data_IF_075008153297
#
_entry.id   IF_075008153297
#
_cell.length_a   1.000
_cell.length_b   1.000
_cell.length_c   1.000
_cell.angle_alpha   90.00
_cell.angle_beta   90.00
_cell.angle_gamma   90.00
#
_symmetry.space_group_name_H-M   'P 1'
#
loop_
_entity.id
_entity.type
_entity.pdbx_description
1 polymer ?
#
# COMPACT_ATOMS: atom_id res chain seq x y z
N UNK A 1 -40.96 -4.10 -11.21
CA UNK A 1 -41.45 -3.41 -10.07
C UNK A 1 -41.10 -2.12 -10.02
N UNK A 2 -41.38 -1.22 -10.89
CA UNK A 2 -41.15 0.24 -10.52
C UNK A 2 -41.39 0.89 -9.36
N UNK A 3 -40.96 0.45 -8.11
CA UNK A 3 -41.39 0.81 -6.83
C UNK A 3 -40.47 2.49 -6.45
N UNK A 4 -39.75 2.89 -7.03
CA UNK A 4 -38.53 3.95 -6.92
C UNK A 4 -38.95 5.16 -7.49
N UNK A 5 -38.43 6.44 -6.82
CA UNK A 5 -38.33 7.68 -7.73
C UNK A 5 -37.32 8.37 -8.30
N UNK A 6 -37.23 9.05 -9.14
CA UNK A 6 -35.85 9.31 -9.49
C UNK A 6 -35.83 10.92 -10.39
N UNK A 7 -34.87 11.43 -10.01
CA UNK A 7 -34.33 12.80 -10.64
C UNK A 7 -33.35 13.00 -11.33
N UNK A 8 -33.18 13.86 -12.19
CA UNK A 8 -31.78 13.89 -12.40
C UNK A 8 -31.66 15.68 -12.43
N UNK A 9 -30.33 15.91 -11.89
CA UNK A 9 -30.24 17.43 -11.79
C UNK A 9 -28.32 17.84 -12.07
N UNK A 10 -29.14 18.62 -13.27
CA UNK A 10 -27.08 19.25 -13.32
C UNK A 10 -27.15 20.19 -12.08
N UNK A 11 -25.74 20.32 -11.21
CA UNK A 11 -24.83 21.32 -10.72
C UNK A 11 -24.74 22.37 -11.69
N UNK A 12 -25.54 23.44 -11.39
CA UNK A 12 -24.75 24.30 -12.20
C UNK A 12 -24.14 25.80 -11.39
N UNK A 13 -23.38 26.14 -11.78
CA UNK A 13 -22.54 27.47 -10.99
C UNK A 13 -22.15 26.59 -10.15
N UNK A 14 -20.98 26.41 -10.40
CA UNK A 14 -19.46 25.53 -9.76
C UNK A 14 -19.00 27.19 -8.92
N UNK A 15 -19.31 27.81 -8.33
CA UNK A 15 -18.59 28.37 -7.63
C UNK A 15 -17.95 27.88 -6.13
N UNK A 16 -16.52 27.32 -5.70
CA UNK A 16 -16.25 27.34 -4.75
C UNK A 16 -16.20 28.29 -3.77
N UNK A 17 -17.01 27.22 -2.44
CA UNK A 17 -16.79 28.02 -1.29
C UNK A 17 -15.56 27.45 -0.24
N UNK A 18 -14.37 28.12 -0.59
CA UNK A 18 -13.63 27.72 0.08
C UNK A 18 -13.65 27.35 1.92
N UNK A 19 -13.76 26.04 1.88
CA UNK A 19 -13.49 25.88 3.62
C UNK A 19 -12.08 26.38 4.03
N UNK A 20 -12.36 26.72 5.98
CA UNK A 20 -11.03 26.92 6.43
C UNK A 20 -10.01 25.65 6.46
N UNK A 21 -10.12 24.27 5.51
CA UNK A 21 -10.01 23.61 4.97
C UNK A 21 -8.91 23.65 3.77
N UNK A 22 -8.01 24.41 3.95
CA UNK A 22 -7.56 24.58 2.45
C UNK A 22 -7.44 23.59 1.01
N UNK A 23 -8.25 22.70 0.93
CA UNK A 23 -8.11 21.63 -0.21
C UNK A 23 -9.89 21.18 -0.05
N UNK A 24 -10.62 21.51 0.89
CA UNK A 24 -12.08 21.37 0.99
C UNK A 24 -12.96 22.40 -0.15
N UNK A 25 -13.33 22.00 -1.33
CA UNK A 25 -14.46 23.29 -2.05
C UNK A 25 -16.04 22.64 -1.47
N UNK A 26 -16.72 23.25 -1.26
CA UNK A 26 -18.24 23.56 -1.18
C UNK A 26 -18.71 23.92 -2.48
N UNK A 27 -20.18 23.12 -2.83
CA UNK A 27 -21.03 23.68 -3.68
C UNK A 27 -22.67 23.40 -3.76
N UNK A 28 -22.61 24.25 -3.92
CA UNK A 28 -24.45 24.45 -3.61
C UNK A 28 -25.16 24.18 -4.94
N UNK A 29 -26.64 23.14 -5.21
CA UNK A 29 -27.47 23.98 -6.04
C UNK A 29 -28.90 23.53 -5.59
N UNK A 30 -29.81 24.10 -6.01
CA UNK A 30 -31.23 23.95 -5.54
C UNK A 30 -32.20 23.03 -7.07
N UNK A 31 -32.82 21.89 -5.96
CA UNK A 31 -33.53 21.06 -7.00
C UNK A 31 -34.97 21.35 -6.08
N UNK A 32 -36.13 20.83 -6.61
CA UNK A 32 -37.18 20.64 -6.79
C UNK A 32 -37.74 19.21 -6.73
N UNK A 33 -37.96 18.51 -5.58
CA UNK A 33 -38.62 16.91 -5.42
C UNK A 33 -40.04 17.24 -5.64
N UNK A 34 -41.07 16.37 -6.57
CA UNK A 34 -42.57 16.39 -5.74
C UNK A 34 -42.86 15.98 -4.83
N UNK A 35 -44.16 16.44 -3.81
CA UNK A 35 -44.59 16.28 -2.81
C UNK A 35 -44.31 15.46 -2.43
N UNK A 36 -44.66 14.14 -2.99
CA UNK A 36 -45.01 12.91 -2.81
C UNK A 36 -43.47 11.74 -3.24
N UNK A 37 -42.55 12.43 -3.38
CA UNK A 37 -41.20 11.73 -3.61
C UNK A 37 -40.50 10.56 -2.23
N UNK A 38 -41.08 11.79 -1.62
CA UNK A 38 -40.44 10.91 -0.30
C UNK A 38 -38.98 11.15 0.61
N UNK A 39 -38.13 10.17 1.36
CA UNK A 39 -37.27 10.85 1.82
C UNK A 39 -35.97 9.84 0.36
N UNK A 40 -34.96 10.96 0.32
CA UNK A 40 -33.66 10.45 -0.78
C UNK A 40 -33.31 9.47 0.25
N UNK A 41 -32.98 8.56 -0.35
CA UNK A 41 -31.91 7.25 0.24
C UNK A 41 -30.73 6.73 -0.68
N UNK A 42 -30.74 6.99 -1.75
CA UNK A 42 -29.15 6.58 -2.78
C UNK A 42 -29.34 8.13 -3.22
N UNK A 43 -27.99 8.28 -4.13
CA UNK A 43 -27.90 9.50 -5.12
C UNK A 43 -27.07 9.03 -5.86
N UNK A 44 -27.37 9.37 -7.32
CA UNK A 44 -26.05 8.99 -8.17
C UNK A 44 -25.38 9.84 -8.63
N UNK A 45 -24.18 10.07 -8.92
CA UNK A 45 -23.48 10.91 -8.83
C UNK A 45 -22.64 10.63 -10.72
N UNK A 46 -22.83 11.53 -11.27
CA UNK A 46 -22.36 11.25 -12.74
C UNK A 46 -21.28 12.39 -12.79
N UNK A 47 -19.86 12.59 -13.04
CA UNK A 47 -18.99 13.57 -13.78
C UNK A 47 -18.96 13.78 -14.64
N UNK A 48 -19.35 14.96 -15.50
CA UNK A 48 -19.65 15.02 -16.73
C UNK A 48 -18.09 15.87 -16.64
N UNK A 49 -17.19 15.74 -16.21
CA UNK A 49 -15.45 16.87 -16.02
C UNK A 49 -14.86 15.62 -16.83
N UNK A 50 -13.23 16.58 -17.29
CA UNK A 50 -12.69 15.34 -17.48
C UNK A 50 -11.83 14.95 -16.96
N UNK A 51 -11.73 15.68 -15.47
CA UNK A 51 -10.97 14.91 -14.50
C UNK A 51 -11.79 14.18 -13.71
N UNK A 52 -11.17 13.35 -12.55
CA UNK A 52 -11.76 12.99 -11.73
C UNK A 52 -11.97 13.55 -10.28
N UNK A 53 -12.52 13.81 -9.46
CA UNK A 53 -12.35 14.48 -8.52
C UNK A 53 -12.74 13.29 -7.16
N UNK A 54 -12.41 13.93 -5.66
CA UNK A 54 -12.97 13.12 -5.08
C UNK A 54 -13.62 13.71 -4.01
N UNK A 55 -14.84 12.91 -4.12
CA UNK A 55 -16.39 13.66 -3.80
C UNK A 55 -16.13 13.07 -1.82
N UNK A 56 -16.11 13.48 -0.96
CA UNK A 56 -16.16 13.69 0.63
C UNK A 56 -17.72 13.12 0.93
N UNK A 57 -18.89 14.15 0.62
CA UNK A 57 -19.96 13.89 1.02
C UNK A 57 -20.96 15.08 0.34
N UNK A 58 -22.29 14.50 0.17
CA UNK A 58 -23.58 14.94 -0.43
C UNK A 58 -24.53 15.22 0.91
N UNK A 59 -24.77 16.49 0.96
CA UNK A 59 -25.54 16.76 2.30
C UNK A 59 -27.00 17.57 1.44
N UNK A 60 -28.19 17.06 1.82
CA UNK A 60 -29.40 17.71 1.16
C UNK A 60 -30.22 18.31 2.29
N UNK A 61 -30.61 19.48 2.00
CA UNK A 61 -31.19 20.35 2.93
C UNK A 61 -32.68 20.62 2.30
N UNK A 62 -33.42 21.22 3.62
CA UNK A 62 -34.99 21.50 3.09
C UNK A 62 -35.92 20.11 3.32
N UNK A 63 -35.66 19.19 4.15
CA UNK A 63 -36.66 17.98 4.60
C UNK A 63 -37.02 18.71 5.93
N UNK A 64 -38.48 18.10 6.54
CA UNK A 64 -39.05 18.58 7.76
C UNK A 64 -38.15 17.95 8.79
N UNK A 65 -37.53 16.64 8.84
CA UNK A 65 -36.58 15.63 9.27
C UNK A 65 -35.42 16.58 9.95
N UNK A 66 -35.16 17.49 8.99
CA UNK A 66 -33.33 17.98 8.70
C UNK A 66 -32.47 17.62 8.00
N UNK A 67 -31.21 17.96 7.75
CA UNK A 67 -30.46 17.58 6.50
C UNK A 67 -30.51 15.85 6.45
N UNK A 68 -30.10 15.29 5.31
CA UNK A 68 -30.02 14.43 5.07
C UNK A 68 -28.30 13.84 4.35
N UNK A 69 -27.59 13.30 5.33
CA UNK A 69 -26.16 12.82 4.91
C UNK A 69 -26.14 11.58 4.00
N UNK A 70 -25.07 12.22 2.86
CA UNK A 70 -24.53 10.75 1.86
C UNK A 70 -23.23 10.96 2.16
N UNK A 71 -22.24 10.06 2.51
CA UNK A 71 -21.00 10.20 2.78
C UNK A 71 -20.19 9.53 1.93
N UNK A 72 -19.50 9.89 0.94
CA UNK A 72 -18.91 9.12 -0.57
C UNK A 72 -18.23 8.77 -0.04
N UNK A 73 -16.99 9.71 0.79
CA UNK A 73 -15.23 9.32 0.62
C UNK A 73 -14.86 8.50 -0.59
N UNK A 74 -15.18 8.99 -1.64
CA UNK A 74 -14.59 8.02 -2.84
C UNK A 74 -13.72 9.09 -4.20
N UNK A 75 -13.20 8.46 -4.98
CA UNK A 75 -12.91 9.32 -6.45
C UNK A 75 -14.40 9.33 -7.45
N UNK A 76 -14.86 10.08 -8.04
CA UNK A 76 -15.52 9.85 -9.02
C UNK A 76 -14.73 10.23 -10.29
N UNK A 77 -15.15 8.79 -11.46
CA UNK A 77 -14.42 9.29 -12.58
C UNK A 77 -15.18 10.00 -13.53
N UNK A 78 -14.52 10.34 -14.12
CA UNK A 78 -15.23 10.99 -15.87
C UNK A 78 -15.56 10.15 -16.56
N UNK A 79 -17.07 10.49 -16.35
CA UNK A 79 -18.07 9.47 -18.00
C UNK A 79 -17.22 9.51 -19.52
N UNK A 80 -16.09 9.78 -19.77
CA UNK A 80 -15.46 9.71 -20.45
C UNK A 80 -14.28 8.12 -20.37
N UNK A 81 -14.05 8.30 -18.66
CA UNK A 81 -13.20 7.14 -17.94
C UNK A 81 -14.01 5.79 -17.91
N UNK A 82 -15.61 6.20 -17.06
CA UNK A 82 -15.92 4.93 -16.51
C UNK A 82 -17.49 5.74 -16.89
N UNK A 83 -18.68 5.07 -18.04
CA UNK A 83 -19.55 5.34 -18.16
C UNK A 83 -20.44 5.17 -17.12
N UNK A 84 -20.21 4.61 -15.97
CA UNK A 84 -21.70 4.47 -15.39
C UNK A 84 -21.39 5.06 -14.18
N UNK A 85 -22.78 5.33 -13.15
CA UNK A 85 -22.78 6.68 -12.25
C UNK A 85 -22.51 6.17 -10.98
N UNK A 86 -21.85 6.70 -10.58
CA UNK A 86 -21.51 6.42 -8.61
C UNK A 86 -22.48 6.08 -7.55
N UNK A 87 -23.69 5.30 -7.53
CA UNK A 87 -24.13 4.98 -6.33
C UNK A 87 -23.59 5.99 -4.99
N UNK A 88 -24.02 6.43 -4.23
CA UNK A 88 -23.93 7.16 -3.00
C UNK A 88 -25.02 6.70 -2.58
N UNK A 89 -25.04 5.73 -1.18
CA UNK A 89 -25.98 5.93 0.08
C UNK A 89 -26.40 6.59 1.08
N UNK A 90 -27.68 6.85 1.56
CA UNK A 90 -27.89 7.57 3.02
C UNK A 90 -26.68 7.13 4.10
N UNK A 91 -26.51 7.72 4.80
CA UNK A 91 -25.62 7.21 6.29
C UNK A 91 -26.56 6.42 6.97
N UNK A 92 -27.68 5.96 6.75
CA UNK A 92 -28.66 4.94 7.79
C UNK A 92 -27.89 3.35 7.36
N UNK A 93 -27.80 2.93 8.62
CA UNK A 93 -27.17 1.55 8.55
C UNK A 93 -28.25 0.46 8.29
N UNK A 94 -28.27 -0.47 7.55
CA UNK A 94 -29.26 -1.62 7.52
C UNK A 94 -28.52 -3.08 6.96
N UNK A 95 -29.43 -3.95 8.17
CA UNK A 95 -29.15 -5.80 7.47
C UNK A 95 -29.44 -5.71 6.19
N UNK A 96 -29.06 -7.26 5.65
CA UNK A 96 -29.83 -7.12 4.21
C UNK A 96 -31.10 -7.35 4.12
N UNK A 97 -32.00 -8.02 5.81
CA UNK A 97 -33.32 -8.41 6.10
C UNK A 97 -34.08 -7.03 5.83
N UNK A 98 -33.15 -6.22 6.43
CA UNK A 98 -33.83 -4.45 6.61
C UNK A 98 -33.87 -3.99 5.74
N UNK A 99 -33.10 -3.99 4.73
CA UNK A 99 -33.04 -3.05 3.69
C UNK A 99 -34.02 -2.99 2.59
N UNK A 100 -34.66 -2.01 3.00
CA UNK A 100 -35.79 -1.28 2.45
C UNK A 100 -36.54 -2.12 0.70
N UNK A 101 -37.48 -2.41 0.58
CA UNK A 101 -37.67 -3.10 -1.03
C UNK A 101 -36.92 -2.17 -1.98
N UNK A 102 -37.10 -0.59 -2.09
CA UNK A 102 -36.57 0.30 -2.82
C UNK A 102 -34.91 0.27 -3.03
N UNK A 103 -34.28 -0.16 -2.13
CA UNK A 103 -33.15 -0.19 -2.21
C UNK A 103 -32.09 -1.49 -2.21
N UNK A 104 -32.76 -2.65 -2.64
CA UNK A 104 -32.87 -3.92 -2.34
C UNK A 104 -31.80 -4.09 -3.71
N UNK A 105 -32.52 -3.52 -5.20
CA UNK A 105 -31.78 -3.65 -6.23
C UNK A 105 -30.51 -2.97 -6.06
N UNK A 106 -30.48 -1.90 -5.92
CA UNK A 106 -29.00 -0.18 -5.66
C UNK A 106 -28.33 -1.42 -4.81
N UNK A 107 -28.32 -1.94 -4.17
CA UNK A 107 -27.52 -2.79 -2.75
C UNK A 107 -26.97 -3.81 -3.89
N UNK A 108 -27.93 -4.68 -4.57
CA UNK A 108 -26.83 -5.90 -5.13
C UNK A 108 -26.38 -5.27 -6.30
N UNK A 109 -26.99 -4.45 -7.31
CA UNK A 109 -25.78 -3.68 -8.57
C UNK A 109 -24.56 -3.36 -7.92
N UNK A 110 -24.64 -2.37 -6.51
CA UNK A 110 -23.79 -1.78 -6.15
C UNK A 110 -22.51 -3.00 -6.16
N UNK A 111 -22.64 -3.91 -5.19
CA UNK A 111 -22.16 -5.00 -4.60
C UNK A 111 -21.78 -5.81 -6.04
N UNK A 112 -22.63 -6.00 -7.05
CA UNK A 112 -22.08 -6.69 -8.12
C UNK A 112 -20.62 -5.91 -8.88
N UNK A 113 -21.12 -4.53 -8.88
CA UNK A 113 -20.33 -3.75 -9.50
C UNK A 113 -18.41 -3.93 -8.94
N UNK A 114 -18.88 -3.81 -7.41
CA UNK A 114 -17.53 -4.06 -6.90
C UNK A 114 -16.91 -4.97 -6.76
N UNK A 115 -17.82 -6.27 -7.18
CA UNK A 115 -16.85 -7.37 -7.04
C UNK A 115 -16.60 -7.68 -8.59
N UNK A 116 -16.93 -7.34 -9.45
CA UNK A 116 -16.74 -7.48 -10.93
C UNK A 116 -16.80 -8.81 -11.60
N UNK A 117 -16.36 -9.14 -12.78
CA UNK A 117 -16.39 -10.52 -13.47
C UNK A 117 -15.70 -11.50 -13.45
N UNK A 118 -14.27 -11.07 -12.01
CA UNK A 118 -12.92 -11.94 -12.45
C UNK A 118 -12.15 -12.18 -13.85
N UNK A 119 -12.63 -11.69 -14.54
CA UNK A 119 -11.78 -11.54 -16.03
C UNK A 119 -11.16 -10.16 -16.34
N UNK A 120 -10.19 -9.89 -17.25
CA UNK A 120 -9.75 -8.65 -17.87
C UNK A 120 -8.56 -8.26 -16.90
N UNK A 121 -7.70 -7.41 -17.41
CA UNK A 121 -6.30 -6.77 -16.50
C UNK A 121 -7.41 -5.54 -16.05
N UNK A 122 -6.75 -5.13 -14.31
CA UNK A 122 -7.72 -4.00 -13.76
C UNK A 122 -7.00 -2.97 -14.41
N UNK A 123 -7.92 -1.84 -14.45
CA UNK A 123 -7.60 -0.46 -14.35
C UNK A 123 -7.59 0.37 -13.20
N UNK A 124 -6.80 1.51 -13.41
CA UNK A 124 -6.39 2.17 -11.90
C UNK A 124 -7.21 3.10 -10.92
N UNK A 125 -9.04 3.21 -12.07
CA UNK A 125 -9.78 4.05 -11.80
C UNK A 125 -10.82 3.04 -11.53
N UNK A 126 -10.71 1.68 -11.15
CA UNK A 126 -11.41 0.64 -11.08
C UNK A 126 -11.62 0.57 -9.52
N UNK A 127 -12.35 0.10 -9.03
CA UNK A 127 -12.82 -0.47 -7.32
C UNK A 127 -13.16 -1.97 -7.36
N UNK A 128 -12.92 -2.96 -8.38
CA UNK A 128 -13.24 -4.36 -8.34
C UNK A 128 -12.07 -5.08 -7.31
N UNK A 129 -13.03 -5.62 -6.33
CA UNK A 129 -12.33 -6.10 -5.14
C UNK A 129 -12.94 -7.85 -5.38
N UNK A 130 -11.17 -8.65 -5.91
CA UNK A 130 -11.33 -9.62 -6.72
C UNK A 130 -10.06 -10.24 -6.00
N UNK A 131 -9.76 -11.69 -6.16
CA UNK A 131 -8.40 -12.56 -5.21
C UNK A 131 -8.49 -13.25 -6.56
N UNK A 132 -6.79 -13.18 -5.96
CA UNK A 132 -5.87 -14.66 -6.95
C UNK A 132 -4.79 -14.58 -6.15
N UNK A 133 -4.04 -15.80 -6.48
CA UNK A 133 -2.81 -16.01 -5.76
C UNK A 133 -1.48 -15.45 -5.63
N UNK A 134 -0.65 -15.51 -4.92
CA UNK A 134 1.00 -14.40 -5.13
C UNK A 134 1.74 -15.23 -6.52
N UNK A 135 1.49 -15.25 -7.60
CA UNK A 135 2.03 -15.40 -8.68
C UNK A 135 2.51 -14.83 -9.25
N UNK A 136 2.76 -13.55 -8.59
CA UNK A 136 3.40 -12.04 -9.34
C UNK A 136 4.73 -11.82 -8.87
N UNK A 137 5.01 -12.42 -8.04
CA UNK A 137 6.31 -12.42 -7.25
C UNK A 137 7.71 -12.90 -8.04
N UNK A 138 7.83 -13.90 -9.11
CA UNK A 138 8.67 -13.86 -9.78
C UNK A 138 8.97 -13.06 -11.34
N UNK A 139 10.22 -13.02 -11.87
CA UNK A 139 10.39 -12.50 -13.26
C UNK A 139 11.20 -13.25 -13.97
N UNK A 140 10.53 -14.46 -14.34
CA UNK A 140 11.17 -15.50 -15.09
C UNK A 140 11.27 -15.22 -16.82
N UNK A 141 10.49 -14.37 -17.19
CA UNK A 141 10.90 -13.96 -18.72
C UNK A 141 12.11 -12.84 -18.94
N UNK A 142 12.44 -12.34 -17.72
CA UNK A 142 13.89 -11.87 -17.42
C UNK A 142 14.71 -12.84 -17.39
N UNK A 143 14.73 -13.47 -16.79
CA UNK A 143 15.76 -14.59 -16.33
C UNK A 143 15.35 -15.74 -15.20
N UNK A 144 15.61 -16.92 -15.73
CA UNK A 144 15.01 -18.25 -14.71
C UNK A 144 15.35 -18.25 -13.36
N UNK A 145 16.55 -17.62 -12.99
CA UNK A 145 17.12 -17.38 -11.58
C UNK A 145 16.33 -16.26 -10.52
N UNK A 146 15.42 -15.67 -11.51
CA UNK A 146 14.11 -14.62 -11.25
C UNK A 146 12.47 -15.16 -10.89
N UNK A 147 12.64 -16.81 -11.08
CA UNK A 147 11.74 -17.74 -11.23
C UNK A 147 11.30 -17.79 -9.62
N UNK A 148 9.78 -17.34 -9.34
CA UNK A 148 9.49 -17.86 -7.86
C UNK A 148 8.22 -18.74 -7.91
N UNK A 149 7.67 -19.73 -6.51
CA UNK A 149 6.93 -20.60 -6.71
C UNK A 149 5.92 -20.12 -6.51
N UNK A 150 4.66 -20.63 -7.07
CA UNK A 150 2.97 -19.66 -6.66
C UNK A 150 2.92 -19.96 -5.45
N UNK A 151 2.45 -19.25 -4.12
CA UNK A 151 1.95 -19.81 -2.84
C UNK A 151 0.97 -19.23 -3.21
N UNK A 152 0.09 -20.71 -3.28
CA UNK A 152 -1.11 -21.46 -2.80
C UNK A 152 -1.30 -22.51 -2.46
N UNK A 153 -2.39 -22.93 -2.48
CA UNK A 153 -2.71 -24.47 -2.33
C UNK A 153 -2.12 -25.56 -1.20
N UNK A 154 -2.12 -26.52 -0.46
CA UNK A 154 -1.78 -27.75 0.35
C UNK A 154 -0.40 -27.74 0.94
N UNK A 155 0.48 -27.08 -0.44
CA UNK A 155 1.88 -27.61 0.06
C UNK A 155 2.86 -26.23 0.51
N UNK A 156 1.74 -25.03 0.06
CA UNK A 156 2.06 -23.37 0.01
C UNK A 156 0.84 -23.02 0.42
N UNK A 157 0.42 -23.46 1.22
CA UNK A 157 -0.81 -21.94 1.63
C UNK A 157 -0.53 -20.55 2.30
N UNK A 158 -1.25 -20.06 1.42
CA UNK A 158 -1.28 -18.67 1.76
C UNK A 158 -2.11 -17.65 1.44
N UNK A 159 -2.17 -16.45 2.17
CA UNK A 159 -3.77 -15.66 2.20
C UNK A 159 -3.36 -15.26 0.82
N UNK A 160 -5.05 -14.88 0.15
CA UNK A 160 -5.23 -14.38 -1.34
C UNK A 160 -4.66 -13.15 -1.47
N UNK A 161 -4.54 -12.26 -2.62
CA UNK A 161 -4.37 -11.08 -2.37
C UNK A 161 -5.11 -10.79 -3.57
N UNK A 162 -5.29 -9.20 -3.64
CA UNK A 162 -5.97 -8.61 -4.84
C UNK A 162 -5.78 -8.79 -6.23
N UNK A 163 -6.41 -9.73 -6.93
CA UNK A 163 -6.79 -9.60 -8.25
C UNK A 163 -5.93 -8.74 -9.11
N UNK A 164 -5.31 -8.47 -10.00
CA UNK A 164 -4.68 -7.49 -10.95
C UNK A 164 -5.19 -7.89 -12.34
N UNK A 165 -5.40 -9.23 -12.38
CA UNK A 165 -5.53 -9.46 -14.02
C UNK A 165 -4.21 -9.23 -15.11
N UNK A 166 -3.18 -9.00 -14.83
CA UNK A 166 -2.25 -8.83 -15.73
C UNK A 166 -2.26 -10.23 -16.38
N UNK A 167 -1.66 -9.70 -18.10
CA UNK A 167 -1.40 -11.38 -18.58
C UNK A 167 -0.09 -12.31 -17.72
N UNK A 168 -0.38 -13.43 -18.21
CA UNK A 168 0.26 -14.44 -17.77
C UNK A 168 2.26 -14.36 -18.30
N UNK A 169 3.45 -14.46 -17.92
CA UNK A 169 4.61 -14.54 -18.02
C UNK A 169 4.64 -15.02 -19.58
N UNK A 170 5.76 -15.40 -20.69
CA UNK A 170 5.55 -16.38 -21.69
C UNK A 170 6.50 -17.30 -21.05
N UNK A 171 7.28 -17.20 -20.37
CA UNK A 171 8.17 -18.72 -19.80
C UNK A 171 6.85 -19.65 -19.38
N UNK A 172 6.48 -18.83 -18.17
CA UNK A 172 5.39 -20.17 -17.18
C UNK A 172 3.68 -19.17 -17.12
N UNK A 173 3.09 -20.17 -17.87
CA UNK A 173 1.38 -19.74 -17.78
C UNK A 173 0.82 -19.58 -16.60
N UNK A 174 1.36 -20.19 -15.37
CA UNK A 174 1.07 -20.17 -14.13
C UNK A 174 0.96 -18.34 -13.49
N UNK A 175 2.00 -17.72 -13.80
CA UNK A 175 2.79 -16.82 -13.29
C UNK A 175 2.41 -15.89 -14.17
N UNK A 176 1.69 -14.64 -13.53
CA UNK A 176 1.44 -13.32 -13.53
C UNK A 176 2.95 -12.73 -14.29
N UNK A 177 2.60 -11.44 -15.11
CA UNK A 177 3.76 -10.92 -15.45
C UNK A 177 3.72 -9.85 -14.33
N UNK A 178 5.22 -9.37 -14.27
CA UNK A 178 5.48 -8.20 -13.88
C UNK A 178 5.52 -6.79 -14.09
N UNK A 179 4.83 -5.88 -13.17
CA UNK A 179 4.89 -4.69 -13.93
C UNK A 179 6.68 -3.85 -13.02
N UNK A 180 7.28 -3.47 -14.28
CA UNK A 180 8.48 -2.78 -13.81
C UNK A 180 8.02 -1.14 -13.86
N UNK A 181 9.23 -0.51 -12.86
CA UNK A 181 8.78 0.81 -11.82
C UNK A 181 9.25 2.00 -13.40
N UNK A 182 8.51 3.03 -13.52
CA UNK A 182 7.62 3.58 -12.59
C UNK A 182 6.37 2.90 -12.13
N UNK A 183 5.57 2.37 -12.97
CA UNK A 183 4.42 1.83 -13.00
C UNK A 183 3.74 1.05 -11.45
N UNK A 184 2.65 1.41 -11.54
CA UNK A 184 2.28 0.98 -9.98
C UNK A 184 1.55 0.15 -10.25
N UNK A 185 1.41 -1.01 -9.55
CA UNK A 185 0.47 -2.32 -9.07
C UNK A 185 -0.65 -2.17 -8.67
N UNK A 186 -1.81 -2.04 -9.37
CA UNK A 186 -3.33 -2.01 -9.13
C UNK A 186 -3.58 -1.98 -7.90
N UNK A 187 -4.24 -1.07 -7.19
CA UNK A 187 -5.22 -1.50 -6.13
C UNK A 187 -6.36 0.05 -6.57
N UNK A 188 -7.31 -0.75 -5.69
CA UNK A 188 -8.73 -0.23 -6.16
C UNK A 188 -8.32 1.40 -5.75
N UNK A 189 -9.25 2.58 -6.48
CA UNK A 189 -9.14 3.89 -6.37
C UNK A 189 -9.02 4.22 -5.16
N UNK A 190 -10.15 3.91 -4.38
CA UNK A 190 -9.84 4.55 -3.24
C UNK A 190 -8.97 3.83 -1.79
N UNK A 191 -8.36 3.29 -2.21
CA UNK A 191 -7.18 2.61 -1.38
C UNK A 191 -5.67 2.69 -1.70
N UNK A 192 -5.86 3.72 -3.23
CA UNK A 192 -4.42 4.56 -3.40
C UNK A 192 -3.94 5.44 -2.33
N UNK A 193 -2.89 5.54 -2.08
CA UNK A 193 -2.14 6.26 -1.45
C UNK A 193 -2.70 7.83 -2.01
N UNK A 194 -3.14 9.15 -1.33
CA UNK A 194 -3.40 10.24 -1.23
C UNK A 194 -2.00 10.47 -2.37
N UNK A 195 -1.88 11.78 -3.39
CA UNK A 195 -0.40 12.61 -3.91
C UNK A 195 0.44 12.56 -2.45
N UNK A 196 0.25 13.31 -1.85
CA UNK A 196 0.92 13.55 -0.69
C UNK A 196 2.16 12.85 -0.30
N UNK A 197 1.17 11.37 0.28
CA UNK A 197 1.50 10.55 1.08
C UNK A 197 2.39 9.59 -0.52
N UNK A 198 1.28 9.67 -1.30
CA UNK A 198 2.51 8.74 -2.40
C UNK A 198 3.89 9.05 -3.01
N UNK A 199 4.13 10.73 -2.49
CA UNK A 199 5.42 11.42 -2.65
C UNK A 199 6.27 10.91 -1.72
N UNK A 200 5.66 11.01 -0.30
CA UNK A 200 6.11 11.07 0.65
C UNK A 200 6.91 9.41 0.95
N UNK A 201 6.39 8.48 0.57
CA UNK A 201 6.36 6.92 0.40
C UNK A 201 7.37 6.61 -0.72
N UNK A 202 7.60 7.22 -1.67
CA UNK A 202 8.53 7.09 -2.99
C UNK A 202 9.52 7.59 -2.72
N UNK A 203 9.62 8.59 -1.86
CA UNK A 203 11.07 9.28 -1.22
C UNK A 203 11.74 8.35 -0.32
N UNK A 204 10.85 8.14 0.60
CA UNK A 204 11.09 7.12 1.67
C UNK A 204 11.85 5.48 0.62
N UNK A 205 10.97 5.00 0.16
CA UNK A 205 11.40 3.86 -0.71
C UNK A 205 12.72 4.18 -1.16
N UNK A 206 12.50 5.35 -2.01
CA UNK A 206 14.02 5.42 -2.96
C UNK A 206 15.42 5.34 -1.44
N UNK A 207 15.27 6.22 -0.46
CA UNK A 207 16.00 6.47 0.37
C UNK A 207 16.47 4.87 0.81
N UNK A 208 15.71 3.77 1.01
CA UNK A 208 15.42 2.53 1.64
C UNK A 208 16.63 1.91 0.57
N UNK A 209 16.24 1.60 -0.90
CA UNK A 209 16.82 1.05 -2.06
C UNK A 209 18.49 1.62 -1.78
N UNK A 210 18.45 2.54 -1.74
CA UNK A 210 19.78 3.82 -1.80
C UNK A 210 20.81 3.22 -0.45
N UNK A 211 20.28 2.70 0.45
CA UNK A 211 20.41 2.28 1.77
C UNK A 211 21.16 0.82 1.72
N UNK A 212 19.85 0.16 1.08
CA UNK A 212 20.35 -1.11 1.17
C UNK A 212 21.48 -1.34 -0.22
N UNK A 213 21.68 -0.62 -1.39
CA UNK A 213 22.92 -0.90 -1.99
C UNK A 213 24.14 -0.32 -1.70
N UNK A 214 23.97 0.91 -0.58
CA UNK A 214 25.44 1.29 0.20
C UNK A 214 25.95 0.95 0.21
N UNK A 215 26.13 -0.37 1.00
CA UNK A 215 27.65 -1.19 1.43
C UNK A 215 28.08 -1.93 0.10
N UNK A 216 27.42 -2.60 -1.03
CA UNK A 216 27.98 -2.71 -2.04
C UNK A 216 28.84 -1.81 -3.24
N UNK A 217 27.88 -0.95 -3.10
CA UNK A 217 28.99 0.95 -3.49
C UNK A 217 30.13 0.56 -2.97
N UNK A 218 29.97 1.20 -1.66
CA UNK A 218 30.82 1.41 -0.86
C UNK A 218 32.26 0.23 -1.02
N UNK A 219 31.83 -0.94 -0.93
CA UNK A 219 32.98 -1.84 -1.40
C UNK A 219 33.80 -2.68 -2.94
N UNK A 220 32.83 -1.39 -3.42
CA UNK A 220 33.12 -1.60 -4.89
C UNK A 220 34.51 -0.74 -5.48
N UNK A 221 33.74 0.79 -4.39
CA UNK A 221 34.80 1.59 -4.11
C UNK A 221 35.97 1.30 -3.64
N UNK A 222 35.72 0.37 -2.41
CA UNK A 222 36.76 0.29 -2.08
C UNK A 222 37.98 -1.17 -2.60
N UNK A 223 37.99 -1.48 -3.94
CA UNK A 223 38.39 -2.70 -4.03
C UNK A 223 38.37 -3.90 -3.91
N UNK A 224 37.94 -3.99 -2.28
CA UNK A 224 37.91 -4.69 -1.56
C UNK A 224 36.60 -5.50 -0.48
N UNK A 225 36.20 -6.44 -0.49
CA UNK A 225 34.83 -7.41 0.39
C UNK A 225 35.36 -6.89 2.04
N UNK A 226 35.52 -5.75 2.20
CA UNK A 226 36.10 -5.45 3.96
C UNK A 226 34.89 -5.97 4.48
N UNK A 227 34.55 -7.06 5.68
CA UNK A 227 33.97 -7.33 7.05
C UNK A 227 33.84 -6.02 7.77
N UNK A 228 33.25 -5.71 8.64
CA UNK A 228 33.33 -4.98 9.81
C UNK A 228 34.54 -5.56 10.91
N UNK A 229 35.55 -4.77 10.96
CA UNK A 229 36.52 -5.72 11.51
C UNK A 229 36.02 -4.85 13.37
N UNK A 230 35.18 -4.26 13.61
CA UNK A 230 34.93 -4.17 15.03
C UNK A 230 33.28 -2.75 15.04
N UNK A 231 32.98 -3.02 16.37
CA UNK A 231 31.74 -2.49 16.26
C UNK A 231 31.93 -0.88 16.28
N UNK A 232 33.04 -0.06 16.47
CA UNK A 232 33.39 1.34 16.10
C UNK A 232 32.87 1.59 14.44
N UNK A 233 33.06 0.63 13.85
CA UNK A 233 32.63 0.99 11.97
C UNK A 233 31.11 0.60 11.84
N UNK A 234 30.82 -0.24 12.65
CA UNK A 234 28.64 -0.08 12.16
C UNK A 234 28.52 1.33 12.80
N UNK A 235 28.99 1.66 14.23
CA UNK A 235 28.72 3.18 14.63
C UNK A 235 28.80 4.28 14.03
N UNK A 236 30.40 3.83 12.90
CA UNK A 236 30.77 5.60 11.96
C UNK A 236 29.26 5.73 11.03
N UNK A 237 28.41 4.23 10.63
CA UNK A 237 27.02 4.24 9.73
C UNK A 237 26.20 5.23 10.19
N UNK A 238 26.24 5.79 11.18
CA UNK A 238 25.29 6.72 11.84
C UNK A 238 25.84 8.09 12.68
N UNK A 239 26.92 8.44 12.89
CA UNK A 239 27.80 9.39 13.37
C UNK A 239 28.66 10.23 12.17
N UNK A 240 29.41 9.28 11.30
CA UNK A 240 29.70 9.88 9.94
C UNK A 240 29.07 9.66 8.24
N UNK A 241 28.11 8.63 8.60
CA UNK A 241 27.69 8.34 7.50
C UNK A 241 28.94 6.96 6.51
N UNK A 242 28.64 6.41 5.32
CA UNK A 242 29.51 5.93 4.49
C UNK A 242 30.49 6.72 3.87
N UNK A 243 31.57 6.70 4.16
CA UNK A 243 32.74 7.20 3.03
C UNK A 243 33.20 6.06 2.32
N UNK A 244 32.77 6.95 1.08
CA UNK A 244 33.55 6.18 -0.24
C UNK A 244 34.78 7.09 -0.55
N UNK A 245 35.26 5.88 0.01
CA UNK A 245 36.79 6.32 -0.71
C UNK A 245 37.02 7.19 -2.09
N UNK A 246 37.22 8.19 -3.03
CA UNK A 246 37.26 8.84 -4.20
C UNK A 246 38.86 8.37 -4.68
N UNK A 247 39.09 7.34 -5.44
CA UNK A 247 40.68 7.44 -6.17
C UNK A 247 40.08 8.11 -7.40
N UNK A 248 41.05 8.93 -8.31
CA UNK A 248 41.03 9.65 -9.71
C UNK A 248 40.69 8.90 -10.47
N UNK A 249 40.75 7.16 -11.04
CA UNK A 249 40.06 6.42 -11.67
C UNK A 249 38.30 6.12 -11.09
N UNK A 250 38.37 6.16 -10.48
CA UNK A 250 36.73 5.43 -9.68
C UNK A 250 35.72 6.97 -9.77
N UNK A 251 36.07 7.96 -10.24
CA UNK A 251 35.36 9.16 -10.01
C UNK A 251 34.10 8.82 -11.26
N UNK A 252 34.35 8.46 -12.32
CA UNK A 252 33.53 7.93 -13.59
C UNK A 252 32.38 7.29 -13.34
N UNK A 253 33.21 5.42 -12.31
CA UNK A 253 32.16 4.86 -11.78
C UNK A 253 30.85 5.63 -11.06
N UNK A 254 31.16 6.46 -10.24
CA UNK A 254 30.42 7.28 -8.87
C UNK A 254 29.63 8.14 -9.96
N UNK A 255 30.03 8.55 -10.58
CA UNK A 255 29.32 9.68 -11.73
C UNK A 255 28.45 9.02 -12.35
N UNK A 256 28.76 7.85 -13.42
CA UNK A 256 27.87 6.47 -13.80
C UNK A 256 27.06 6.25 -13.01
N UNK A 257 26.73 5.86 -11.91
CA UNK A 257 26.02 5.54 -10.88
C UNK A 257 25.61 6.45 -10.31
N UNK A 258 25.60 7.60 -9.83
CA UNK A 258 24.93 8.58 -9.60
C UNK A 258 24.22 9.05 -10.87
N UNK A 259 24.01 9.06 -11.74
CA UNK A 259 23.72 9.34 -13.22
C UNK A 259 22.41 8.29 -13.33
N UNK A 260 22.49 7.51 -13.02
CA UNK A 260 21.18 6.67 -12.66
C UNK A 260 20.41 7.45 -12.50
N UNK A 261 18.90 7.43 -13.00
CA UNK A 261 17.87 8.35 -12.91
C UNK A 261 17.51 8.26 -11.16
N UNK A 262 17.35 6.76 -10.63
CA UNK A 262 16.48 6.76 -9.25
C UNK A 262 17.98 7.52 -8.61
N UNK A 263 19.41 7.32 -8.52
CA UNK A 263 19.93 7.65 -7.52
C UNK A 263 20.12 8.76 -7.56
N UNK A 264 20.17 9.51 -8.36
CA UNK A 264 19.92 11.04 -8.61
C UNK A 264 18.95 11.65 -8.07
N UNK A 265 17.88 11.17 -8.49
CA UNK A 265 16.64 11.74 -7.78
C UNK A 265 16.39 11.58 -6.41
N UNK A 266 17.33 10.37 -5.70
CA UNK A 266 17.71 10.23 -3.79
C UNK A 266 18.08 11.50 -3.41
N UNK A 267 19.24 11.50 -4.27
CA UNK A 267 20.45 11.81 -3.22
C UNK A 267 19.95 13.80 -3.51
N UNK A 268 19.09 14.37 -4.82
CA UNK A 268 18.74 15.52 -4.87
C UNK A 268 17.48 15.37 -4.36
N UNK A 269 16.27 14.69 -3.42
CA UNK A 269 16.06 14.55 -2.33
C UNK A 269 15.95 14.83 -1.02
N UNK A 270 16.93 14.12 -0.67
CA UNK A 270 17.43 13.67 0.98
C UNK A 270 18.74 14.55 1.06
N UNK A 271 18.87 15.34 1.51
CA UNK A 271 19.92 15.75 2.05
C UNK A 271 20.81 14.51 3.63
N UNK A 272 21.96 14.44 3.46
CA UNK A 272 22.73 12.95 4.58
C UNK A 272 22.22 11.62 3.77
N UNK A 273 21.80 11.51 2.56
CA UNK A 273 21.63 10.05 2.16
C UNK A 273 22.17 8.83 2.36
N UNK A 274 23.82 9.29 3.12
CA UNK A 274 25.05 8.39 3.13
C UNK A 274 25.25 8.14 5.17
N UNK A 275 24.44 8.74 5.69
CA UNK A 275 24.42 8.59 6.79
C UNK A 275 23.06 8.24 7.38
N UNK A 276 22.95 7.00 8.41
CA UNK A 276 21.87 6.05 8.47
C UNK A 276 21.34 7.23 9.86
N UNK A 277 19.93 6.77 10.29
CA UNK A 277 19.56 7.11 11.52
C UNK A 277 19.63 6.54 12.75
N UNK A 278 20.32 7.37 13.52
CA UNK A 278 20.48 6.45 15.15
C UNK A 278 19.20 5.76 15.42
N UNK A 279 19.42 4.77 15.60
CA UNK A 279 18.42 3.49 16.10
C UNK A 279 18.02 4.16 17.66
N UNK A 280 16.45 3.77 17.84
CA UNK A 280 16.32 4.08 19.01
C UNK A 280 16.95 3.21 20.30
N UNK A 281 17.47 2.00 20.39
CA UNK A 281 17.96 1.32 21.04
C UNK A 281 19.06 1.83 21.60
N UNK A 282 20.08 2.60 20.68
CA UNK A 282 21.24 2.66 20.92
C UNK A 282 21.16 4.42 21.03
N UNK A 283 20.35 5.03 21.30
CA UNK A 283 20.16 6.63 21.45
C UNK A 283 20.16 6.97 22.40
N UNK A 284 20.24 6.41 24.08
CA UNK A 284 20.69 6.50 25.24
C UNK A 284 21.93 5.60 25.40
N UNK A 285 22.02 4.22 25.27
CA UNK A 285 23.34 3.79 25.83
C UNK A 285 23.51 2.93 24.16
N UNK A 286 24.85 3.19 23.88
CA UNK A 286 25.08 2.26 22.52
C UNK A 286 25.53 1.09 22.87
N UNK A 287 25.95 0.18 23.95
CA UNK A 287 25.92 -1.13 24.22
C UNK A 287 24.94 -1.90 24.94
N UNK A 288 23.56 -1.31 24.79
CA UNK A 288 22.31 -1.50 25.43
C UNK A 288 22.21 -3.24 24.90
N UNK A 289 21.94 -3.56 23.50
CA UNK A 289 22.00 -4.32 22.97
C UNK A 289 22.50 -5.60 23.09
N UNK A 290 24.08 -5.26 23.98
CA UNK A 290 24.66 -6.21 24.70
C UNK A 290 24.49 -7.03 25.45
N UNK A 291 23.44 -6.36 26.21
CA UNK A 291 23.18 -6.90 27.61
C UNK A 291 21.94 -7.90 27.56
N UNK A 292 22.02 -8.99 28.86
CA UNK A 292 20.83 -9.94 28.55
C UNK A 292 20.26 -9.48 29.20
N UNK A 293 19.90 -8.49 29.82
CA UNK A 293 18.53 -8.11 30.65
C UNK A 293 18.29 -7.36 28.84
N UNK A 294 18.65 -6.51 28.22
CA UNK A 294 17.76 -6.05 27.41
C UNK A 294 17.90 -7.19 25.83
N UNK A 295 18.65 -8.24 25.64
CA UNK A 295 18.00 -8.99 25.23
C UNK A 295 16.85 -10.14 25.21
N UNK A 296 16.54 -10.03 26.78
CA UNK A 296 15.04 -10.67 27.36
C UNK A 296 14.07 -9.80 27.48
N UNK A 297 14.34 -8.40 27.32
CA UNK A 297 13.20 -7.71 27.53
C UNK A 297 12.53 -7.38 25.83
N UNK A 298 13.53 -7.48 24.94
CA UNK A 298 13.07 -7.73 23.47
C UNK A 298 11.81 -8.66 22.94
N UNK A 299 12.20 -9.97 23.50
CA UNK A 299 11.42 -11.03 23.61
C UNK A 299 10.19 -10.93 24.23
N UNK A 300 10.14 -9.70 25.26
CA UNK A 300 8.72 -8.78 25.65
C UNK A 300 7.82 -7.86 25.35
N UNK A 301 8.72 -7.36 24.73
CA UNK A 301 8.86 -5.41 24.27
C UNK A 301 9.57 -4.95 23.07
N UNK A 302 10.37 -5.88 22.35
CA UNK A 302 10.62 -5.65 21.74
C UNK A 302 10.06 -5.64 19.99
N UNK A 303 10.87 -6.21 18.59
CA UNK A 303 10.21 -6.06 17.49
C UNK A 303 9.41 -7.07 17.23
N UNK A 304 9.53 -8.23 18.23
CA UNK A 304 9.04 -9.63 17.71
C UNK A 304 7.69 -9.93 19.00
N UNK A 305 7.39 -9.40 20.19
CA UNK A 305 6.78 -9.67 21.44
C UNK A 305 6.19 -10.96 21.38
N UNK A 306 5.66 -11.78 20.61
CA UNK A 306 4.55 -12.56 19.97
C UNK A 306 5.52 -14.19 20.09
N UNK A 307 6.47 -14.13 20.35
CA UNK A 307 6.98 -15.50 19.97
C UNK A 307 7.44 -16.56 21.21
N UNK A 308 7.43 -15.89 22.51
CA UNK A 308 8.00 -16.42 23.31
C UNK A 308 7.04 -17.09 24.18
N UNK A 309 7.35 -18.30 24.61
CA UNK A 309 6.64 -19.26 25.30
C UNK A 309 6.86 -19.71 26.94
N UNK A 310 6.21 -20.02 27.58
CA UNK A 310 6.99 -20.57 28.61
C UNK A 310 6.75 -22.36 28.96
N UNK A 311 8.53 -22.60 28.59
CA UNK A 311 8.95 -23.75 28.91
C UNK A 311 8.23 -24.71 29.82
N UNK A 312 7.63 -25.63 29.79
CA UNK A 312 6.62 -26.50 30.54
C UNK A 312 7.47 -27.78 31.33
N UNK A 313 7.92 -28.18 30.42
CA UNK A 313 9.41 -29.60 31.05
C UNK A 313 10.44 -29.10 30.34
N UNK A 314 11.78 -29.29 30.56
CA UNK A 314 13.12 -29.65 30.87
C UNK A 314 13.51 -31.17 30.56
N UNK A 315 13.52 -31.45 29.17
CA UNK A 315 14.11 -32.75 28.97
C UNK A 315 15.75 -32.69 28.74
N UNK A 316 15.95 -33.03 29.98
CA UNK A 316 18.06 -33.15 29.97
C UNK A 316 17.88 -35.24 30.04
N UNK A 317 18.70 -35.28 28.83
CA UNK A 317 18.95 -36.39 28.62
C UNK A 317 20.39 -36.48 28.82
N UNK A 318 21.09 -37.28 29.49
CA UNK A 318 23.15 -38.11 29.45
C UNK A 318 22.39 -39.45 29.00
N UNK A 319 23.78 -39.37 28.28
CA UNK A 319 24.64 -40.46 27.88
C UNK A 319 25.22 -41.56 28.93
N UNK A 320 24.87 -42.86 29.24
CA UNK A 320 25.44 -43.31 30.27
C UNK A 320 26.50 -44.19 29.01
N UNK A 321 28.01 -44.31 28.93
CA UNK A 321 28.63 -44.89 28.19
C UNK A 321 29.49 -45.87 29.26
N UNK A 322 29.25 -47.26 29.01
CA UNK A 322 29.62 -48.35 29.36
C UNK A 322 30.64 -48.86 28.78
N UNK A 323 32.32 -49.09 29.60
CA UNK A 323 33.56 -49.43 28.66
C UNK A 323 33.70 -50.96 29.62
N UNK A 324 33.98 -51.66 28.59
CA UNK A 324 34.76 -52.91 29.42
C UNK A 324 36.32 -52.78 29.15
N UNK A 325 36.91 -52.36 30.46
CA UNK A 325 38.27 -52.64 30.93
C UNK A 325 38.56 -53.83 30.19
N UNK A 326 39.21 -54.14 29.39
CA UNK A 326 40.78 -55.10 29.32
C UNK A 326 42.22 -55.41 29.92
N UNK A 327 41.57 -55.91 31.35
CA UNK A 327 42.98 -56.35 31.68
C UNK A 327 43.60 -56.93 31.17
#
# INVERSE_FOLDING_TARGET
TNSWKSLEYAVRGWFPKELENANVVENSTNFTVPSDFGYPRAVFVTNLQSKEFYLKEIVVQGFSEGPIFFPANSWIQSRETDPESRIIFRNQAYFPLQTPDSLKDLRREDLLSVRGNGKCERKHFERVYDYTTYNDLGNPDKDNDLARPVLSGHERPYPRRCRTGRLPTNTYPYSESRIEKPDSVYVLRDKTFEETKQASFSVSRLKAVFHNLLPSLAATFSNEDTPFTCFTEIDKLYNYGVVVKHNEDQKDIFEKLLLSSLIKKAVNACEGLFKYSILAIISRDRFSWLRDNEFAHQALAGVNPVNIEKLKVLVVAYFILHFISRI
#
